data_IF_891714970450
#
_entry.id   IF_891714970450
#
_cell.length_a   1.000
_cell.length_b   1.000
_cell.length_c   1.000
_cell.angle_alpha   90.00
_cell.angle_beta   90.00
_cell.angle_gamma   90.00
#
_symmetry.space_group_name_H-M   'P 1'
#
loop_
_entity.id
_entity.type
_entity.pdbx_description
1 polymer ?
#
# COMPACT_ATOMS: atom_id res chain seq x y z
N UNK A 1 -9.48 13.45 20.65
CA UNK A 1 -10.38 14.26 20.59
C UNK A 1 -10.76 15.56 21.58
N UNK A 2 -11.48 17.00 20.36
CA UNK A 2 -11.70 18.26 21.52
C UNK A 2 -12.56 17.80 22.27
N UNK A 3 -12.24 18.14 23.43
CA UNK A 3 -13.14 17.61 24.41
C UNK A 3 -13.96 19.08 24.68
N UNK A 4 -13.96 20.30 24.46
CA UNK A 4 -14.96 21.15 24.68
C UNK A 4 -15.85 21.35 23.91
N UNK A 5 -15.94 20.88 22.60
CA UNK A 5 -16.59 20.30 21.34
C UNK A 5 -17.45 19.22 21.86
N UNK A 6 -16.60 18.07 22.16
CA UNK A 6 -17.70 16.57 22.07
C UNK A 6 -18.61 17.14 23.68
N UNK A 7 -17.97 17.73 24.66
CA UNK A 7 -18.85 17.89 25.31
C UNK A 7 -20.39 19.07 25.09
N UNK A 8 -19.93 19.85 24.29
CA UNK A 8 -21.28 20.39 23.96
C UNK A 8 -22.08 19.84 23.31
N UNK A 9 -21.63 19.33 22.30
CA UNK A 9 -22.41 18.52 21.44
C UNK A 9 -23.36 17.58 22.28
N UNK A 10 -22.87 16.62 22.93
CA UNK A 10 -23.42 16.06 24.07
C UNK A 10 -24.25 15.90 24.62
N UNK A 11 -24.20 17.76 25.65
CA UNK A 11 -25.46 18.16 26.13
C UNK A 11 -26.30 18.90 24.89
N UNK A 12 -26.23 19.00 23.98
CA UNK A 12 -27.03 19.24 23.01
C UNK A 12 -28.06 17.88 22.44
N UNK A 13 -27.76 16.71 22.70
CA UNK A 13 -28.13 15.58 22.16
C UNK A 13 -28.61 14.46 23.63
N UNK A 14 -29.70 14.49 23.70
CA UNK A 14 -30.32 12.82 24.19
C UNK A 14 -29.77 11.94 24.12
N UNK A 15 -29.24 11.78 22.91
CA UNK A 15 -28.41 10.24 22.74
C UNK A 15 -27.29 10.28 21.71
N UNK A 16 -26.45 9.57 22.07
CA UNK A 16 -25.16 9.43 20.99
C UNK A 16 -25.12 8.15 20.11
N UNK A 17 -24.92 8.14 18.92
CA UNK A 17 -24.51 6.46 18.03
C UNK A 17 -23.18 6.87 17.45
N UNK A 18 -22.18 6.26 17.50
CA UNK A 18 -20.91 6.44 17.38
C UNK A 18 -21.16 5.25 16.06
N UNK A 19 -20.52 5.67 14.70
CA UNK A 19 -20.75 4.96 13.57
C UNK A 19 -19.53 5.25 12.73
N UNK A 20 -18.36 4.37 13.79
CA UNK A 20 -17.24 4.24 13.02
C UNK A 20 -16.73 3.17 12.24
N UNK A 21 -15.79 3.11 11.40
CA UNK A 21 -15.49 1.88 10.59
C UNK A 21 -14.24 1.56 11.32
N UNK A 22 -14.17 -0.09 11.35
CA UNK A 22 -12.98 -0.94 11.76
C UNK A 22 -13.39 -1.12 13.57
N UNK A 23 -12.21 -0.84 14.29
CA UNK A 23 -12.20 -0.38 15.36
C UNK A 23 -13.56 0.47 16.12
N UNK A 24 -13.77 0.44 17.27
CA UNK A 24 -14.19 1.36 18.37
C UNK A 24 -13.93 2.33 18.68
N UNK A 25 -12.56 3.20 18.42
CA UNK A 25 -11.59 3.53 19.02
C UNK A 25 -12.40 4.87 19.64
N UNK A 26 -13.72 5.46 18.62
CA UNK A 26 -13.51 6.64 19.36
C UNK A 26 -15.23 6.50 19.79
N UNK A 27 -15.41 5.42 20.00
CA UNK A 27 -16.86 5.04 21.09
C UNK A 27 -16.14 5.19 22.40
N UNK A 28 -15.20 4.43 22.61
CA UNK A 28 -14.11 4.08 23.55
C UNK A 28 -13.78 5.59 24.24
N UNK A 29 -13.38 6.29 23.59
CA UNK A 29 -12.50 7.76 23.92
C UNK A 29 -13.86 8.80 24.70
N UNK A 30 -15.03 8.50 23.90
CA UNK A 30 -16.37 9.21 24.24
C UNK A 30 -16.71 8.74 25.48
N UNK A 31 -16.46 7.46 25.63
CA UNK A 31 -17.28 7.03 27.12
C UNK A 31 -16.19 7.18 28.06
N UNK A 32 -15.26 7.22 27.78
CA UNK A 32 -14.26 7.50 28.73
C UNK A 32 -14.35 9.44 28.78
N UNK A 33 -14.73 10.14 28.44
CA UNK A 33 -14.46 11.40 28.09
C UNK A 33 -15.70 11.92 28.46
N UNK A 34 -17.00 11.18 28.55
CA UNK A 34 -18.43 11.43 28.81
C UNK A 34 -18.39 10.92 29.60
N UNK A 35 -19.65 12.07 30.97
CA UNK A 35 -19.86 11.32 31.80
C UNK A 35 -21.05 10.07 31.61
N UNK A 36 -21.38 9.71 32.47
CA UNK A 36 -21.57 8.03 32.70
C UNK A 36 -23.71 8.44 32.31
N UNK A 37 -24.16 9.62 32.60
CA UNK A 37 -25.74 9.74 32.55
C UNK A 37 -25.73 9.71 30.95
N UNK A 38 -24.53 10.35 30.04
CA UNK A 38 -25.05 10.02 28.66
C UNK A 38 -24.98 8.67 27.69
N UNK A 39 -25.90 8.70 26.77
CA UNK A 39 -26.46 7.02 26.97
C UNK A 39 -25.31 7.19 25.34
N UNK A 40 -24.60 6.22 24.96
CA UNK A 40 -23.74 6.21 23.89
C UNK A 40 -24.38 4.62 23.67
N UNK A 41 -24.28 4.90 21.98
CA UNK A 41 -24.66 3.40 21.29
C UNK A 41 -23.65 3.23 20.14
N UNK A 42 -23.12 2.38 19.78
CA UNK A 42 -22.14 2.12 18.62
C UNK A 42 -22.08 0.81 18.41
N UNK A 43 -20.61 0.35 18.03
CA UNK A 43 -20.13 -0.88 18.00
C UNK A 43 -19.88 -1.72 19.74
N UNK A 44 -19.83 -0.94 20.82
CA UNK A 44 -19.50 -1.72 21.56
C UNK A 44 -21.16 -2.37 22.53
N UNK A 45 -21.96 -1.69 22.45
CA UNK A 45 -23.18 -1.79 23.02
C UNK A 45 -24.35 -2.87 21.85
N UNK A 46 -23.77 -2.74 20.84
CA UNK A 46 -24.38 -3.80 19.85
C UNK A 46 -25.37 -2.98 19.20
N UNK A 47 -25.74 -1.78 19.00
CA UNK A 47 -26.47 -1.25 17.74
C UNK A 47 -25.92 -1.51 16.59
N UNK A 48 -24.49 -1.41 16.49
CA UNK A 48 -23.69 -1.47 15.09
C UNK A 48 -23.17 -2.76 15.62
N UNK A 49 -22.29 -3.77 14.53
CA UNK A 49 -21.63 -5.29 14.92
C UNK A 49 -20.29 -4.71 14.62
N UNK A 50 -19.43 -5.77 15.70
CA UNK A 50 -18.24 -5.32 16.52
C UNK A 50 -17.32 -5.52 15.40
N UNK A 51 -17.65 -5.87 14.23
CA UNK A 51 -16.68 -6.18 13.52
C UNK A 51 -17.94 -6.12 11.62
N UNK A 52 -16.54 -6.40 10.98
CA UNK A 52 -16.85 -6.20 9.16
C UNK A 52 -17.12 -4.86 9.08
N UNK A 53 -17.90 -4.81 8.23
CA UNK A 53 -18.00 -3.67 6.86
C UNK A 53 -18.97 -2.30 7.66
N UNK A 54 -19.18 -1.26 7.72
CA UNK A 54 -20.44 -0.34 7.71
C UNK A 54 -21.14 -0.12 6.61
N UNK A 55 -21.92 -1.12 6.21
CA UNK A 55 -22.92 -0.83 5.31
C UNK A 55 -24.12 0.19 5.43
N UNK A 56 -24.77 0.87 4.55
CA UNK A 56 -25.93 1.66 4.90
C UNK A 56 -27.37 1.10 5.17
N UNK A 57 -27.37 -0.66 5.04
CA UNK A 57 -28.31 -0.89 5.69
C UNK A 57 -28.36 -1.30 7.64
N UNK A 58 -27.19 -1.60 7.89
CA UNK A 58 -26.65 -1.60 9.15
C UNK A 58 -27.05 0.30 10.24
N UNK A 59 -26.08 1.32 9.17
CA UNK A 59 -26.71 2.34 9.80
C UNK A 59 -28.06 2.54 9.77
N UNK A 60 -29.16 2.22 8.54
CA UNK A 60 -30.27 2.33 9.06
C UNK A 60 -31.02 1.77 9.84
N UNK A 61 -30.47 0.62 10.40
CA UNK A 61 -30.96 -0.22 11.22
C UNK A 61 -30.98 0.60 12.71
N UNK A 62 -29.61 0.86 12.83
CA UNK A 62 -29.00 1.94 13.88
C UNK A 62 -29.98 2.52 14.52
N UNK A 63 -30.33 3.58 13.15
CA UNK A 63 -31.03 4.91 13.06
C UNK A 63 -32.39 4.46 13.35
N UNK A 64 -33.52 3.38 13.96
CA UNK A 64 -34.04 2.77 13.62
C UNK A 64 -35.20 3.04 12.61
N UNK A 65 -34.53 3.24 11.17
CA UNK A 65 -35.34 3.20 9.92
C UNK A 65 -35.50 1.68 9.52
N UNK A 66 -36.70 0.89 8.95
CA UNK A 66 -36.87 0.19 8.38
C UNK A 66 -36.29 -0.37 7.03
N UNK A 67 -35.30 -1.47 7.16
CA UNK A 67 -34.90 -1.95 5.95
C UNK A 67 -35.79 -2.16 4.86
N UNK A 68 -36.51 -1.90 4.04
CA UNK A 68 -37.97 -2.46 3.22
C UNK A 68 -36.85 -3.42 1.80
N UNK A 69 -36.13 -3.53 1.29
CA UNK A 69 -35.76 -4.09 0.40
C UNK A 69 -34.26 -4.65 0.62
N UNK A 70 -34.31 -5.84 0.53
CA UNK A 70 -32.73 -6.88 0.20
C UNK A 70 -32.78 -7.03 -1.15
N UNK A 71 -31.87 -6.42 -2.28
CA UNK A 71 -31.34 -6.62 -3.31
C UNK A 71 -30.77 -7.84 -2.96
N UNK A 72 -31.33 -8.85 -4.13
CA UNK A 72 -30.50 -10.07 -4.13
C UNK A 72 -29.09 -9.40 -5.22
N UNK A 73 -27.86 -9.82 -4.82
CA UNK A 73 -26.42 -9.23 -6.07
C UNK A 73 -27.36 -10.14 -7.55
N UNK A 74 -27.24 -9.56 -8.42
CA UNK A 74 -27.63 -9.41 -9.43
C UNK A 74 -26.84 -10.92 -10.25
N UNK A 75 -27.67 -11.93 -10.79
CA UNK A 75 -27.14 -13.50 -11.31
C UNK A 75 -25.39 -13.17 -12.43
N UNK A 76 -25.86 -12.14 -12.51
CA UNK A 76 -24.51 -11.45 -13.60
C UNK A 76 -23.56 -10.38 -12.88
N UNK A 77 -23.41 -10.59 -11.99
CA UNK A 77 -22.02 -10.01 -11.46
C UNK A 77 -20.98 -10.24 -12.06
N UNK A 78 -20.11 -9.52 -12.74
CA UNK A 78 -19.10 -9.23 -13.63
C UNK A 78 -17.98 -9.22 -12.25
N UNK A 79 -17.28 -10.16 -11.95
CA UNK A 79 -15.85 -9.96 -10.64
C UNK A 79 -14.71 -9.10 -11.88
N UNK A 80 -14.57 -7.82 -10.76
CA UNK A 80 -14.18 -6.87 -11.12
C UNK A 80 -12.88 -6.72 -9.73
N UNK A 81 -12.07 -7.87 -10.33
CA UNK A 81 -10.78 -7.99 -9.04
C UNK A 81 -10.14 -6.30 -9.09
N UNK A 82 -9.53 -5.81 -8.14
CA UNK A 82 -8.71 -4.75 -8.20
C UNK A 82 -7.45 -4.80 -9.02
N UNK A 83 -7.04 -4.54 -10.04
CA UNK A 83 -6.09 -4.19 -11.44
C UNK A 83 -5.41 -2.95 -11.35
N UNK A 84 -3.94 -2.96 -11.69
CA UNK A 84 -3.84 -1.76 -12.41
C UNK A 84 -4.15 -1.04 -13.47
N UNK A 85 -3.71 0.49 -13.72
CA UNK A 85 -4.31 0.81 -14.88
C UNK A 85 -3.64 0.90 -15.94
N UNK A 86 -4.60 0.58 -17.01
CA UNK A 86 -4.06 0.35 -18.47
C UNK A 86 -2.93 1.26 -18.73
N UNK A 87 -1.98 0.57 -19.46
CA UNK A 87 -0.64 1.87 -19.29
C UNK A 87 0.32 1.76 -18.03
N UNK A 88 -0.04 1.72 -16.81
CA UNK A 88 0.67 1.74 -15.82
C UNK A 88 1.68 0.75 -15.66
N UNK A 89 3.28 1.49 -15.58
CA UNK A 89 4.53 1.47 -15.79
C UNK A 89 4.58 0.44 -15.10
N UNK A 90 3.87 -0.09 -13.59
CA UNK A 90 3.97 -1.50 -12.63
C UNK A 90 3.73 -2.47 -13.78
N UNK A 91 2.93 -2.49 -14.85
CA UNK A 91 2.69 -3.82 -15.26
C UNK A 91 3.85 -4.20 -16.32
N UNK A 92 4.62 -3.22 -16.90
CA UNK A 92 5.41 -3.44 -18.06
C UNK A 92 6.63 -3.92 -17.17
N UNK A 93 7.08 -3.25 -15.86
CA UNK A 93 7.79 -4.17 -14.66
C UNK A 93 7.60 -5.08 -14.29
N UNK A 94 6.38 -6.02 -13.81
CA UNK A 94 6.16 -6.97 -13.49
C UNK A 94 6.34 -8.17 -15.00
N UNK A 95 5.36 -7.73 -16.21
CA UNK A 95 5.95 -8.32 -17.08
C UNK A 95 7.72 -8.66 -17.02
N UNK A 96 8.66 -8.16 -16.98
CA UNK A 96 9.95 -8.02 -16.70
C UNK A 96 10.54 -8.55 -15.50
N UNK A 97 9.98 -8.48 -14.55
CA UNK A 97 10.22 -9.02 -13.54
C UNK A 97 10.24 -10.66 -13.57
N UNK A 98 8.99 -10.89 -13.62
CA UNK A 98 8.54 -12.48 -13.72
C UNK A 98 8.85 -13.43 -14.37
N UNK A 99 9.24 -13.28 -15.70
CA UNK A 99 10.68 -13.66 -16.98
C UNK A 99 11.67 -13.82 -15.93
N UNK A 100 12.22 -13.54 -14.92
CA UNK A 100 13.72 -13.23 -14.47
C UNK A 100 13.37 -14.51 -13.37
N UNK A 101 12.17 -13.90 -12.71
CA UNK A 101 12.41 -14.85 -11.26
C UNK A 101 11.92 -16.27 -11.77
N UNK A 102 11.41 -16.64 -12.93
CA UNK A 102 11.17 -18.02 -13.40
C UNK A 102 12.17 -18.83 -13.36
N UNK A 103 13.61 -17.79 -13.74
CA UNK A 103 14.66 -18.26 -14.16
C UNK A 103 15.87 -18.72 -12.49
N UNK A 104 14.98 -18.41 -11.47
CA UNK A 104 15.67 -18.83 -9.77
C UNK A 104 13.93 -19.51 -8.84
N UNK A 105 14.71 -20.83 -9.07
CA UNK A 105 13.08 -21.43 -8.13
C UNK A 105 13.20 -21.01 -6.85
N UNK A 106 14.64 -20.77 -6.15
CA UNK A 106 14.52 -19.54 -4.94
C UNK A 106 14.26 -18.24 -4.20
N UNK A 107 14.21 -17.63 -5.69
CA UNK A 107 13.82 -16.15 -5.78
C UNK A 107 11.93 -16.23 -4.89
N UNK A 108 12.37 -15.14 -4.41
CA UNK A 108 10.84 -14.81 -3.50
C UNK A 108 10.56 -13.20 -3.16
N UNK A 109 9.57 -12.62 -4.13
CA UNK A 109 8.95 -11.02 -4.39
C UNK A 109 8.08 -10.78 -3.10
N UNK A 110 8.54 -10.04 -2.01
CA UNK A 110 7.74 -9.47 -1.05
C UNK A 110 7.47 -7.70 -1.16
N UNK A 111 6.33 -7.95 -0.94
CA UNK A 111 5.48 -6.65 -1.30
C UNK A 111 4.85 -6.02 -0.26
N UNK A 112 4.75 -4.59 -0.45
CA UNK A 112 3.66 -3.70 0.62
C UNK A 112 2.63 -2.93 -0.07
N UNK A 113 1.85 -2.61 0.56
CA UNK A 113 0.53 -2.28 0.50
C UNK A 113 1.02 -0.51 -0.44
N UNK A 114 0.27 -0.88 -1.82
CA UNK A 114 -0.03 0.21 -2.63
C UNK A 114 -0.65 0.12 -3.93
N UNK A 115 -0.64 1.06 -4.94
CA UNK A 115 -1.05 0.28 -6.49
C UNK A 115 -0.02 -0.83 -6.77
N UNK A 116 1.24 -0.92 -6.87
CA UNK A 116 1.93 -1.85 -6.96
C UNK A 116 1.83 -3.28 -6.40
N UNK A 117 1.10 -3.22 -5.44
CA UNK A 117 0.10 -4.76 -4.57
C UNK A 117 -0.86 -5.30 -5.78
N UNK A 118 -1.38 -4.92 -5.87
CA UNK A 118 -2.05 -4.72 -7.35
C UNK A 118 -1.59 -6.19 -8.03
N UNK A 119 -0.24 -6.34 -8.34
CA UNK A 119 0.24 -6.86 -9.19
C UNK A 119 0.34 -8.41 -8.25
N UNK A 120 0.01 -8.83 -7.45
CA UNK A 120 0.01 -10.01 -6.64
C UNK A 120 -1.41 -10.58 -7.24
N UNK A 121 -2.20 -10.36 -7.98
CA UNK A 121 -3.11 -10.75 -8.72
C UNK A 121 -3.44 -11.24 -10.18
N UNK A 122 -4.02 -11.90 -11.15
CA UNK A 122 -3.93 -11.98 -12.43
C UNK A 122 -3.84 -10.85 -12.96
N UNK A 123 -3.00 -10.42 -14.41
CA UNK A 123 -2.32 -11.47 -14.63
C UNK A 123 -1.01 -11.98 -14.21
N UNK A 124 -0.85 -10.97 -13.21
CA UNK A 124 1.16 -10.45 -12.78
C UNK A 124 1.45 -12.34 -12.34
N UNK A 125 0.76 -12.03 -11.17
CA UNK A 125 1.07 -13.22 -9.92
C UNK A 125 2.79 -13.26 -9.11
N UNK A 126 2.64 -11.59 -8.99
CA UNK A 126 4.05 -11.14 -9.23
C UNK A 126 5.10 -11.16 -7.78
N UNK A 127 3.71 -11.41 -6.45
CA UNK A 127 4.09 -11.46 -5.11
C UNK A 127 3.85 -12.24 -4.40
N UNK A 128 4.54 -12.89 -3.42
CA UNK A 128 4.92 -14.29 -2.64
C UNK A 128 3.76 -13.52 -1.77
N UNK A 129 4.19 -12.38 -0.84
CA UNK A 129 3.59 -11.81 0.30
C UNK A 129 3.59 -10.32 0.76
N UNK A 130 2.80 -10.41 1.17
CA UNK A 130 2.45 -8.45 1.25
C UNK A 130 1.36 -8.52 2.93
N UNK A 131 1.85 -7.40 3.51
CA UNK A 131 1.39 -7.85 4.84
C UNK A 131 1.29 -5.99 5.20
N UNK A 132 2.13 -5.24 5.05
CA UNK A 132 1.07 -4.05 5.40
C UNK A 132 2.48 -2.87 4.90
N UNK A 133 2.32 -1.37 4.96
CA UNK A 133 3.06 -0.14 4.38
C UNK A 133 4.97 -0.38 5.16
N UNK A 134 5.60 -0.89 4.08
CA UNK A 134 7.32 -0.61 4.71
C UNK A 134 7.25 -1.73 5.19
N UNK A 135 6.80 -2.66 5.39
CA UNK A 135 7.39 -4.55 5.42
C UNK A 135 8.36 -5.14 4.70
N UNK A 136 7.96 -4.57 2.84
CA UNK A 136 8.81 -5.63 2.57
C UNK A 136 10.20 -5.70 2.12
N UNK A 137 10.98 -4.50 2.53
CA UNK A 137 12.72 -4.68 2.70
C UNK A 137 12.95 -5.59 4.02
N UNK A 138 12.35 -5.63 5.19
CA UNK A 138 12.14 -6.16 6.30
C UNK A 138 12.03 -7.61 6.10
N UNK A 139 11.20 -7.92 5.46
CA UNK A 139 10.55 -9.06 5.09
C UNK A 139 11.50 -9.91 4.56
N UNK A 140 12.13 -8.82 2.72
CA UNK A 140 13.39 -9.45 2.42
C UNK A 140 14.60 -9.64 2.72
N UNK A 141 14.76 -9.10 4.07
CA UNK A 141 16.06 -9.18 4.45
C UNK A 141 15.74 -10.34 5.33
N UNK A 142 15.32 -10.79 6.62
CA UNK A 142 15.03 -11.60 6.87
C UNK A 142 14.59 -12.91 6.64
N UNK A 143 13.76 -12.75 5.27
CA UNK A 143 14.17 -13.81 4.41
C UNK A 143 15.58 -14.80 3.62
N UNK A 144 16.10 -13.24 3.18
CA UNK A 144 17.64 -13.25 2.75
C UNK A 144 18.39 -13.96 3.89
N UNK A 145 18.62 -13.56 5.01
CA UNK A 145 19.25 -14.30 6.28
C UNK A 145 18.75 -15.30 6.63
N UNK A 146 17.40 -15.82 6.39
CA UNK A 146 16.99 -17.21 6.45
C UNK A 146 17.31 -18.37 5.12
N UNK A 147 17.97 -17.43 3.86
CA UNK A 147 18.70 -18.58 3.13
C UNK A 147 17.82 -18.40 1.80
N UNK A 148 16.82 -17.72 1.71
CA UNK A 148 16.06 -17.48 0.49
C UNK A 148 16.87 -16.38 -0.38
N UNK A 149 17.02 -16.94 -1.20
CA UNK A 149 17.95 -15.88 -2.66
C UNK A 149 17.27 -16.35 -3.61
N UNK A 150 17.51 -15.71 -4.77
CA UNK A 150 17.20 -14.16 -4.50
C UNK A 150 16.05 -13.60 -3.80
N UNK A 151 16.17 -12.68 -2.77
CA UNK A 151 15.29 -12.01 -1.58
C UNK A 151 14.75 -10.24 -2.22
N UNK A 152 13.74 -10.32 -3.03
CA UNK A 152 13.18 -9.27 -3.93
C UNK A 152 12.19 -8.12 -2.92
N UNK A 153 12.30 -7.07 -2.51
CA UNK A 153 11.68 -6.42 -2.01
C UNK A 153 10.94 -5.17 -3.01
N UNK A 154 9.55 -5.05 -3.02
CA UNK A 154 8.94 -4.13 -4.04
C UNK A 154 8.08 -3.00 -3.48
N UNK A 155 8.70 -2.15 -3.40
CA UNK A 155 7.81 -0.89 -2.31
C UNK A 155 7.21 0.61 -3.45
N UNK A 156 6.59 0.94 -3.35
CA UNK A 156 6.46 2.38 -3.76
C UNK A 156 7.55 3.77 -2.99
N UNK A 157 7.55 4.83 -4.04
CA UNK A 157 8.02 5.95 -3.63
C UNK A 157 7.50 6.37 -2.00
N UNK A 158 6.53 6.51 -2.06
CA UNK A 158 5.36 6.64 -0.54
C UNK A 158 5.86 5.74 0.26
N UNK A 159 5.58 4.63 0.16
CA UNK A 159 5.59 4.06 1.15
C UNK A 159 7.64 4.00 1.63
N UNK A 160 8.20 3.74 0.33
CA UNK A 160 9.89 3.92 1.01
C UNK A 160 9.67 4.91 1.90
N UNK A 161 9.28 6.31 1.67
CA UNK A 161 9.44 7.64 2.39
C UNK A 161 8.71 7.51 3.68
N UNK A 162 8.25 6.58 3.77
CA UNK A 162 7.03 6.53 5.01
C UNK A 162 7.46 5.70 6.38
N UNK A 163 7.80 4.24 5.64
CA UNK A 163 8.17 3.67 6.57
C UNK A 163 9.54 2.45 5.74
N UNK A 164 10.23 2.54 4.87
CA UNK A 164 10.84 1.82 3.92
C UNK A 164 12.72 1.92 4.67
N UNK A 165 12.84 3.20 4.65
CA UNK A 165 13.71 3.89 4.59
C UNK A 165 14.56 3.15 5.93
N UNK A 166 14.45 3.46 6.98
CA UNK A 166 14.87 2.50 8.18
C UNK A 166 15.33 1.05 7.81
N UNK A 167 13.68 0.65 6.74
CA UNK A 167 14.27 -1.19 6.49
C UNK A 167 15.71 -1.35 5.78
N UNK A 168 15.79 0.31 4.73
CA UNK A 168 17.17 0.11 4.20
C UNK A 168 18.43 0.30 4.37
N UNK A 169 18.05 0.80 5.76
CA UNK A 169 19.50 1.30 6.76
C UNK A 169 19.46 0.14 7.50
N UNK A 170 18.73 -0.66 7.59
CA UNK A 170 19.08 -2.17 8.43
C UNK A 170 19.67 -2.84 7.12
N UNK A 171 19.09 -3.23 5.85
CA UNK A 171 19.99 -3.67 5.00
C UNK A 171 21.38 -3.45 4.72
N UNK A 172 21.93 -2.22 4.43
CA UNK A 172 22.65 -1.73 4.81
C UNK A 172 23.98 -1.98 5.36
N UNK A 173 23.61 -1.87 6.81
CA UNK A 173 24.10 -2.14 8.27
C UNK A 173 25.33 -3.41 8.19
N UNK A 174 24.00 -4.10 7.59
CA UNK A 174 23.99 -5.53 7.56
C UNK A 174 24.57 -6.03 6.23
N UNK A 175 24.79 -5.19 5.17
CA UNK A 175 25.33 -5.98 4.10
C UNK A 175 23.95 -6.64 3.41
N UNK A 176 23.20 -7.26 3.36
CA UNK A 176 21.94 -7.84 3.28
C UNK A 176 22.01 -8.25 1.75
N UNK A 177 21.59 -9.76 1.22
CA UNK A 177 21.66 -10.32 0.25
C UNK A 177 20.48 -9.69 -0.56
N UNK A 178 19.98 -8.47 -0.58
CA UNK A 178 18.54 -7.98 -1.45
C UNK A 178 18.35 -7.34 -2.35
N UNK A 179 17.47 -7.59 -3.32
CA UNK A 179 17.40 -6.31 -3.87
C UNK A 179 15.82 -5.67 -3.67
N UNK A 180 15.97 -4.11 -4.10
CA UNK A 180 14.71 -3.82 -3.62
C UNK A 180 14.52 -2.77 -4.85
N UNK A 181 13.63 -3.32 -5.56
CA UNK A 181 12.42 -2.54 -6.57
C UNK A 181 11.37 -1.49 -6.02
N UNK A 182 11.94 0.03 -6.12
CA UNK A 182 11.58 1.03 -5.71
C UNK A 182 10.86 1.47 -6.69
N UNK A 183 9.15 1.34 -6.75
CA UNK A 183 8.27 1.80 -8.04
C UNK A 183 8.28 2.89 -7.56
N UNK A 184 8.73 3.97 -8.73
CA UNK A 184 8.22 5.50 -7.80
C UNK A 184 7.23 5.65 -8.99
N UNK A 185 6.61 6.28 -8.87
CA UNK A 185 5.51 6.71 -9.94
C UNK A 185 5.09 8.25 -9.48
N UNK A 186 5.72 8.94 -8.99
CA UNK A 186 6.09 10.62 -8.18
C UNK A 186 4.38 10.68 -7.52
N UNK A 187 3.65 9.79 -7.22
CA UNK A 187 2.39 10.07 -6.23
C UNK A 187 2.28 9.13 -5.07
N UNK A 188 0.89 9.36 -4.18
CA UNK A 188 0.55 8.30 -3.42
C UNK A 188 -0.92 8.24 -3.94
N UNK A 189 -0.64 7.23 -5.29
CA UNK A 189 -1.68 7.28 -6.80
C UNK A 189 -2.62 6.15 -5.76
N UNK A 190 -2.85 5.08 -5.04
CA UNK A 190 -3.57 4.46 -4.48
C UNK A 190 -4.68 5.18 -3.52
N UNK A 191 -4.48 6.06 -2.35
CA UNK A 191 -4.91 6.95 -1.78
C UNK A 191 -5.64 7.84 -2.42
N UNK A 192 -5.89 8.12 -3.28
CA UNK A 192 -6.26 9.74 -3.94
C UNK A 192 -5.46 10.30 -5.19
N UNK A 193 -3.68 10.10 -5.07
CA UNK A 193 -2.87 11.10 -5.84
C UNK A 193 -1.95 12.25 -4.50
N UNK A 194 -2.25 12.26 -3.74
CA UNK A 194 -1.37 13.15 -2.70
C UNK A 194 0.02 12.85 -3.15
N UNK A 195 0.73 14.41 -2.75
CA UNK A 195 2.02 14.22 -2.99
C UNK A 195 3.10 13.29 -2.31
N UNK A 196 3.80 12.73 -3.05
CA UNK A 196 5.03 12.00 -2.62
C UNK A 196 6.19 12.50 -2.17
N UNK A 197 7.01 12.46 -0.73
CA UNK A 197 7.58 12.75 0.06
C UNK A 197 9.03 12.55 -1.16
N UNK A 198 9.08 11.26 -1.93
CA UNK A 198 9.98 10.59 -2.18
C UNK A 198 10.15 11.23 -3.88
N UNK A 199 9.32 12.17 -4.36
CA UNK A 199 9.19 12.86 -5.75
C UNK A 199 10.44 13.72 -6.03
N UNK A 200 11.63 13.05 -6.78
CA UNK A 200 13.02 13.56 -6.90
C UNK A 200 13.81 13.61 -6.19
N UNK A 201 13.43 12.52 -5.39
CA UNK A 201 14.58 12.38 -3.89
C UNK A 201 15.46 11.01 -3.88
N UNK A 202 14.62 9.58 -4.38
CA UNK A 202 14.70 8.49 -4.17
C UNK A 202 16.35 8.38 -4.18
N UNK A 203 17.16 8.68 -5.07
CA UNK A 203 18.15 7.95 -5.53
C UNK A 203 19.18 8.57 -4.65
N UNK A 204 19.29 10.05 -4.36
CA UNK A 204 19.98 10.49 -3.08
C UNK A 204 19.65 10.36 -1.97
N UNK A 205 18.34 9.55 -1.42
CA UNK A 205 17.97 9.30 -0.24
C UNK A 205 18.97 7.62 -0.03
N UNK A 206 18.62 6.98 -1.24
CA UNK A 206 19.59 5.22 -1.05
C UNK A 206 21.02 5.56 -0.88
N UNK A 207 21.36 6.48 -2.01
CA UNK A 207 23.02 7.15 -1.54
C UNK A 207 23.05 7.76 -0.06
N UNK A 208 22.44 8.39 0.27
CA UNK A 208 22.73 8.91 1.56
C UNK A 208 22.25 8.11 2.74
N UNK A 209 22.08 6.85 2.53
CA UNK A 209 21.98 5.35 3.33
C UNK A 209 23.07 4.51 3.51
N UNK A 210 23.40 4.89 2.14
CA UNK A 210 25.29 4.25 2.13
C UNK A 210 24.98 2.89 0.90
N UNK A 211 23.73 3.06 0.12
CA UNK A 211 24.16 1.96 -0.79
C UNK A 211 24.76 2.23 -2.10
N UNK A 212 25.78 1.29 -2.27
CA UNK A 212 26.48 1.69 -3.30
C UNK A 212 26.02 2.12 -4.70
N UNK A 213 26.33 3.46 -5.18
CA UNK A 213 26.65 3.66 -6.34
C UNK A 213 26.09 3.19 -7.47
N UNK A 214 27.07 2.06 -7.69
CA UNK A 214 26.74 1.40 -9.02
C UNK A 214 26.25 0.58 -8.70
N UNK A 215 25.50 0.11 -7.62
CA UNK A 215 23.92 -0.63 -7.38
C UNK A 215 22.55 0.20 -7.49
N UNK A 216 22.28 1.59 -7.18
CA UNK A 216 21.50 2.51 -7.66
C UNK A 216 21.01 2.85 -9.27
N UNK A 217 19.66 2.26 -9.81
CA UNK A 217 19.81 1.94 -11.28
C UNK A 217 17.95 2.46 -11.36
N UNK A 218 18.38 3.68 -11.94
CA UNK A 218 16.86 4.31 -12.44
C UNK A 218 16.71 3.90 -13.39
N UNK A 219 15.86 3.50 -14.09
CA UNK A 219 14.62 2.79 -15.31
C UNK A 219 13.77 3.16 -15.74
N UNK A 220 13.20 3.25 -17.00
CA UNK A 220 11.90 3.74 -17.43
C UNK A 220 11.22 2.59 -17.64
N UNK A 221 9.66 2.30 -16.74
CA UNK A 221 9.03 0.50 -17.30
C UNK A 221 8.42 1.30 -18.29
N UNK A 222 8.62 0.48 -19.51
CA UNK A 222 7.84 0.72 -20.69
C UNK A 222 8.40 -0.58 -21.45
N UNK A 223 7.31 -1.20 -22.13
CA UNK A 223 7.33 -2.09 -23.34
C UNK A 223 9.12 -2.43 -23.82
N UNK A 224 9.00 -1.00 -24.45
CA UNK A 224 9.88 -0.82 -25.15
C UNK A 224 11.18 -1.14 -25.01
N UNK A 225 11.59 -1.67 -23.54
CA UNK A 225 12.34 -1.25 -22.75
C UNK A 225 12.65 -2.71 -22.35
N UNK A 226 12.06 -4.01 -22.21
CA UNK A 226 11.34 -4.67 -21.69
C UNK A 226 12.72 -5.73 -21.53
N UNK A 227 13.49 -5.82 -22.73
CA UNK A 227 14.88 -6.63 -22.22
C UNK A 227 16.23 -5.79 -21.69
N UNK A 228 16.12 -4.62 -21.80
CA UNK A 228 17.21 -4.07 -21.15
C UNK A 228 16.54 -4.21 -19.35
N UNK A 229 15.38 -4.07 -19.09
CA UNK A 229 14.96 -4.53 -17.69
C UNK A 229 15.32 -5.56 -17.43
N UNK A 230 14.91 -6.42 -18.38
CA UNK A 230 15.43 -7.92 -17.74
C UNK A 230 16.54 -8.58 -17.73
N UNK A 231 17.49 -7.75 -18.42
CA UNK A 231 19.15 -7.94 -18.04
C UNK A 231 19.66 -7.28 -17.27
N UNK A 232 18.92 -5.97 -16.58
CA UNK A 232 19.45 -5.51 -15.39
C UNK A 232 18.73 -5.80 -14.04
N UNK A 233 17.59 -6.28 -14.25
CA UNK A 233 17.23 -7.15 -13.27
C UNK A 233 17.74 -8.19 -12.84
N UNK A 234 18.02 -9.15 -13.71
CA UNK A 234 18.57 -10.67 -13.67
C UNK A 234 20.05 -10.58 -13.09
N UNK A 235 20.73 -9.47 -13.41
CA UNK A 235 22.18 -8.47 -12.61
C UNK A 235 22.08 -8.40 -11.69
N UNK A 236 21.29 -7.70 -11.56
CA UNK A 236 21.24 -7.01 -10.09
C UNK A 236 20.55 -7.99 -8.95
N UNK A 237 19.40 -8.92 -9.27
CA UNK A 237 19.46 -9.97 -8.32
C UNK A 237 19.87 -10.85 -7.83
N UNK A 238 21.18 -11.22 -8.96
CA UNK A 238 22.41 -12.39 -8.38
C UNK A 238 23.39 -11.72 -7.62
N UNK A 239 23.50 -9.99 -7.19
CA UNK A 239 24.55 -9.33 -6.36
C UNK A 239 24.17 -9.69 -5.22
N UNK A 240 25.76 -10.10 -4.38
CA UNK A 240 25.75 -10.27 -3.43
C UNK A 240 25.70 -8.86 -2.49
N UNK A 241 25.11 -8.06 -1.78
CA UNK A 241 24.80 -7.16 -1.21
C UNK A 241 23.26 -6.35 -1.51
N UNK A 242 23.60 -5.23 -1.51
CA UNK A 242 22.20 -4.48 -1.36
C UNK A 242 22.20 -3.79 -2.39
N UNK A 243 20.91 -4.26 -3.82
CA UNK A 243 20.96 -3.74 -4.92
C UNK A 243 19.67 -2.77 -4.97
N UNK A 244 19.49 -1.56 -5.41
CA UNK A 244 18.61 -1.27 -5.32
C UNK A 244 17.58 -0.76 -6.73
N UNK A 245 16.75 -0.83 -7.63
CA UNK A 245 16.25 -0.49 -9.08
C UNK A 245 15.18 0.06 -9.15
N UNK A 246 14.72 1.48 -9.32
CA UNK A 246 13.44 2.73 -9.71
C UNK A 246 13.00 2.82 -10.85
N UNK A 247 12.26 1.84 -11.16
CA UNK A 247 11.68 1.82 -11.74
C UNK A 247 10.70 2.88 -12.24
N UNK A 248 11.20 4.30 -12.56
CA UNK A 248 10.63 5.91 -12.39
C UNK A 248 9.67 6.27 -14.17
N UNK A 249 8.07 5.96 -13.63
CA UNK A 249 7.43 6.79 -14.56
C UNK A 249 6.26 7.74 -13.74
N UNK A 250 5.87 8.63 -13.94
CA UNK A 250 5.04 9.31 -13.73
C UNK A 250 3.07 8.33 -13.42
N UNK A 251 2.33 8.66 -12.36
CA UNK A 251 1.34 7.93 -12.43
C UNK A 251 0.17 8.80 -13.63
N UNK A 252 -0.28 7.33 -14.39
CA UNK A 252 -1.29 8.13 -15.57
C UNK A 252 -2.55 9.05 -14.98
N UNK A 253 -2.95 8.14 -14.22
CA UNK A 253 -3.99 8.98 -13.42
C UNK A 253 -4.14 10.44 -12.94
N UNK A 254 -2.84 10.67 -12.19
CA UNK A 254 -2.46 11.76 -12.02
C UNK A 254 -1.70 12.75 -12.73
N UNK A 255 -1.28 11.94 -13.99
CA UNK A 255 -1.09 12.81 -14.98
C UNK A 255 -2.05 13.12 -16.23
N UNK A 256 -3.00 12.57 -15.86
CA UNK A 256 -4.46 12.81 -16.87
C UNK A 256 -4.99 14.31 -15.76
N UNK A 257 -5.22 13.72 -14.41
CA UNK A 257 -5.66 15.02 -13.59
C UNK A 257 -5.48 17.08 -13.66
N UNK A 258 -3.88 16.26 -13.94
CA UNK A 258 -2.77 17.40 -14.29
C UNK A 258 -3.38 18.10 -15.62
N UNK A 259 -3.06 17.50 -16.45
CA UNK A 259 -3.69 18.01 -17.49
C UNK A 259 -4.49 18.40 -18.03
N UNK A 260 -6.02 17.79 -17.03
CA UNK A 260 -7.57 18.59 -17.09
C UNK A 260 -7.11 19.92 -16.06
N UNK A 261 -6.79 20.42 -15.15
CA UNK A 261 -6.44 20.88 -14.22
C UNK A 261 -5.87 22.53 -15.45
N UNK A 262 -4.70 21.99 -15.88
CA UNK A 262 -3.97 23.23 -16.72
C UNK A 262 -5.39 23.85 -18.51
N UNK A 263 -6.32 22.75 -18.53
CA UNK A 263 -7.24 23.27 -19.76
C UNK A 263 -8.42 24.66 -18.87
#
# INVERSE_FOLDING_TARGET
LPLKQVRKLAEMCKELIIMEEGFPVIEEQLRSILDTNHKIHGRLDGTLPRDGELNPDLVAKALGKEVKSFYQPSPIVESRPPALCQGCGHRDLYDALNEVVKEHEGAKVFSDIGCYTLGALPPFRAIDTCIDMGASITMAKGASEAGVHPAIAVIGDSTFTHSGITGLLDCVNENANVTILILDNETTAMTGGQDSAGTGRIESICQGIGVDENHIHVITPLKKYFEEMKELIRKEITHEGVSVIIPRRECIQTLSRKKKAQK
#
